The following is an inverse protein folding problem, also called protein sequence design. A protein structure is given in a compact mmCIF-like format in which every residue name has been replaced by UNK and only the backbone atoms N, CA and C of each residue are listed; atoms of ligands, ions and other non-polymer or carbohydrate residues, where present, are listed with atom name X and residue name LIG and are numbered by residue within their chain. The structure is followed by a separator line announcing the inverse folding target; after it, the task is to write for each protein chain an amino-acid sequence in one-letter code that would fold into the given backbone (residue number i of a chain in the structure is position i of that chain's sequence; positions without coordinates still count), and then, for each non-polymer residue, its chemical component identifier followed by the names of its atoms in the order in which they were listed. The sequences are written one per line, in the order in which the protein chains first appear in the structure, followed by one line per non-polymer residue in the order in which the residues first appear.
data_IF_742545448124
#
_entry.id   IF_742545448124
#
_cell.length_a   1.000
_cell.length_b   1.000
_cell.length_c   1.000
_cell.angle_alpha   90.00
_cell.angle_beta   90.00
_cell.angle_gamma   90.00
#
_symmetry.space_group_name_H-M   'P 1'
#
loop_
_entity.id
_entity.type
_entity.pdbx_description
1 polymer ?
#
# COMPACT_ATOMS: atom_id res chain seq x y z
N UNK A 1 20.14 3.30 3.01
CA UNK A 1 19.42 2.75 1.54
C UNK A 1 19.40 4.42 1.18
N UNK A 2 20.31 5.11 0.12
CA UNK A 2 19.92 6.38 -0.56
C UNK A 2 18.57 6.44 -1.55
N UNK A 3 17.42 6.44 -0.85
CA UNK A 3 16.04 7.22 -1.55
C UNK A 3 15.95 6.96 -2.95
N UNK A 4 16.00 5.26 -2.94
CA UNK A 4 15.16 4.42 -4.04
C UNK A 4 14.02 5.46 -4.63
N UNK A 5 13.33 5.41 -5.25
CA UNK A 5 11.81 6.25 -5.90
C UNK A 5 11.68 4.66 -6.32
N UNK A 6 10.24 4.69 -6.02
CA UNK A 6 9.23 4.07 -6.32
C UNK A 6 9.39 3.11 -7.68
N UNK A 7 9.44 4.45 -8.63
CA UNK A 7 9.88 3.89 -9.84
C UNK A 7 11.51 3.25 -10.37
N UNK A 8 12.33 3.31 -9.50
CA UNK A 8 13.47 2.93 -9.24
C UNK A 8 13.10 1.12 -9.33
N UNK A 9 12.45 1.58 -7.77
CA UNK A 9 12.19 0.10 -7.22
C UNK A 9 11.27 -1.22 -7.92
N UNK A 10 10.45 -0.81 -8.88
CA UNK A 10 9.52 -1.52 -9.65
C UNK A 10 10.39 -1.69 -10.92
N UNK A 11 11.26 -0.61 -11.61
CA UNK A 11 12.20 -1.77 -12.66
C UNK A 11 13.01 -2.14 -12.03
N UNK A 12 14.06 -2.12 -11.02
CA UNK A 12 14.89 -2.98 -10.42
C UNK A 12 13.90 -4.57 -10.13
N UNK A 13 12.67 -4.41 -9.85
CA UNK A 13 12.45 -5.81 -9.46
C UNK A 13 12.11 -6.47 -10.89
N UNK A 14 11.83 -5.68 -11.58
CA UNK A 14 10.87 -6.55 -13.10
C UNK A 14 13.01 -7.15 -13.90
N UNK A 15 13.70 -5.94 -13.56
CA UNK A 15 14.97 -6.46 -14.24
C UNK A 15 15.44 -7.48 -13.37
N UNK A 16 15.70 -8.05 -12.40
CA UNK A 16 15.84 -9.05 -11.63
C UNK A 16 15.30 -10.15 -11.63
N UNK A 17 13.85 -10.15 -11.65
CA UNK A 17 12.54 -11.14 -11.84
C UNK A 17 13.08 -11.77 -13.50
N UNK A 18 13.45 -10.96 -14.34
CA UNK A 18 14.13 -11.43 -16.05
C UNK A 18 15.31 -12.51 -15.79
N UNK A 19 16.05 -11.67 -14.90
CA UNK A 19 17.11 -12.26 -14.65
C UNK A 19 17.74 -13.68 -14.51
N UNK A 20 16.30 -13.56 -13.22
CA UNK A 20 16.63 -15.23 -12.82
C UNK A 20 16.17 -16.41 -13.47
N UNK A 21 15.02 -15.58 -14.51
CA UNK A 21 14.28 -17.14 -15.49
C UNK A 21 15.70 -17.52 -16.35
N UNK A 22 16.39 -16.11 -16.76
CA UNK A 22 17.54 -16.72 -18.05
C UNK A 22 18.38 -17.65 -17.52
N UNK A 23 18.73 -17.57 -15.98
CA UNK A 23 20.05 -18.60 -15.53
C UNK A 23 19.23 -20.33 -15.08
N UNK A 24 17.93 -20.55 -15.38
CA UNK A 24 17.12 -21.75 -15.04
C UNK A 24 16.89 -22.77 -16.11
N UNK A 25 17.63 -22.20 -17.22
CA UNK A 25 17.55 -23.17 -18.59
C UNK A 25 18.27 -23.30 -20.07
N UNK A 26 19.58 -22.74 -19.89
CA UNK A 26 20.21 -22.58 -20.84
C UNK A 26 21.16 -24.03 -21.37
N UNK A 27 20.32 -25.30 -22.30
CA UNK A 27 20.85 -25.88 -23.10
C UNK A 27 21.13 -25.13 -24.37
N UNK A 28 22.40 -25.48 -24.93
CA UNK A 28 22.60 -24.86 -26.07
C UNK A 28 22.08 -24.50 -27.30
N UNK A 29 20.67 -25.38 -27.37
CA UNK A 29 20.15 -25.07 -28.65
C UNK A 29 18.40 -24.70 -28.96
N UNK A 30 18.66 -23.72 -27.98
CA UNK A 30 17.33 -22.58 -28.06
C UNK A 30 17.24 -21.13 -28.51
N UNK A 31 18.20 -21.18 -29.76
CA UNK A 31 18.31 -19.90 -30.64
C UNK A 31 16.89 -18.98 -30.89
N UNK A 32 15.96 -19.63 -30.82
CA UNK A 32 14.74 -18.86 -31.43
C UNK A 32 13.56 -18.61 -30.07
N UNK A 33 13.79 -18.57 -29.18
CA UNK A 33 12.82 -18.24 -27.69
C UNK A 33 13.42 -16.90 -26.94
N UNK A 34 13.93 -16.05 -27.74
CA UNK A 34 14.02 -14.54 -27.40
C UNK A 34 13.01 -13.98 -27.42
N UNK A 35 11.82 -14.50 -26.03
CA UNK A 35 10.93 -13.79 -25.18
C UNK A 35 11.08 -12.62 -24.80
N UNK A 36 11.13 -11.42 -25.88
CA UNK A 36 11.36 -10.03 -24.90
C UNK A 36 11.16 -10.07 -23.30
N UNK A 37 11.31 -9.73 -21.96
CA UNK A 37 11.41 -9.93 -20.90
C UNK A 37 10.24 -8.72 -20.80
N UNK A 38 9.37 -9.13 -20.08
CA UNK A 38 8.35 -8.43 -20.09
C UNK A 38 8.56 -6.84 -19.23
N UNK A 39 9.62 -6.96 -18.52
CA UNK A 39 10.54 -6.09 -17.70
C UNK A 39 10.73 -5.02 -18.51
N UNK A 40 11.29 -5.26 -20.32
CA UNK A 40 12.33 -4.68 -21.08
C UNK A 40 11.43 -4.23 -22.25
N UNK A 41 9.74 -5.02 -22.11
CA UNK A 41 8.67 -4.25 -23.10
C UNK A 41 8.85 -2.79 -22.85
N UNK A 42 8.75 -2.23 -24.39
CA UNK A 42 8.77 -0.46 -24.74
C UNK A 42 7.21 -0.12 -24.16
N UNK A 43 5.98 -1.01 -24.42
CA UNK A 43 4.75 -0.69 -24.49
C UNK A 43 4.48 -0.35 -22.70
N UNK A 44 5.09 -1.35 -21.50
CA UNK A 44 5.24 -1.47 -20.54
C UNK A 44 5.75 0.23 -19.93
N UNK A 45 6.42 -0.24 -20.57
CA UNK A 45 7.31 1.51 -19.79
C UNK A 45 6.61 2.41 -20.58
N UNK A 46 5.69 2.69 -21.58
CA UNK A 46 5.33 3.68 -21.77
C UNK A 46 3.64 3.70 -21.28
N UNK A 47 3.16 2.83 -20.66
CA UNK A 47 2.05 2.30 -19.92
C UNK A 47 1.92 3.22 -18.92
N UNK A 48 3.08 2.84 -18.07
CA UNK A 48 3.82 3.46 -17.11
C UNK A 48 4.29 5.04 -16.57
N UNK A 49 4.69 5.56 -17.74
CA UNK A 49 4.91 6.84 -18.12
C UNK A 49 3.53 7.64 -18.18
N UNK A 50 2.42 6.92 -19.30
CA UNK A 50 1.49 7.73 -19.34
C UNK A 50 0.85 7.58 -18.01
N UNK A 51 0.42 6.55 -16.99
CA UNK A 51 -0.52 6.40 -16.03
C UNK A 51 0.32 7.73 -14.67
N UNK A 52 1.65 7.62 -14.74
CA UNK A 52 2.42 8.73 -13.88
C UNK A 52 2.27 10.22 -14.74
N UNK A 53 1.65 10.50 -15.67
CA UNK A 53 1.52 11.56 -16.27
C UNK A 53 0.04 11.83 -15.62
N UNK A 54 -0.92 11.25 -16.34
CA UNK A 54 -2.51 11.59 -15.78
C UNK A 54 -2.61 11.74 -14.20
N UNK A 55 -1.87 10.43 -13.40
CA UNK A 55 -1.90 10.81 -11.98
C UNK A 55 -1.17 11.55 -11.67
N UNK A 56 -0.09 12.39 -12.07
CA UNK A 56 0.30 13.79 -11.39
C UNK A 56 -0.43 15.05 -12.10
N UNK A 57 -1.21 14.89 -12.93
CA UNK A 57 -1.99 16.08 -13.06
C UNK A 57 -2.61 16.98 -11.92
N UNK A 58 -2.67 16.24 -10.99
CA UNK A 58 -3.40 16.44 -9.48
C UNK A 58 -2.63 17.49 -8.79
N UNK A 59 -1.41 17.66 -8.65
CA UNK A 59 -0.45 18.30 -8.33
C UNK A 59 -0.05 19.62 -9.03
N UNK A 60 -0.51 20.03 -10.59
CA UNK A 60 0.04 20.85 -11.35
C UNK A 60 -1.29 21.84 -10.66
N UNK A 61 -2.21 22.54 -10.03
CA UNK A 61 -2.55 23.46 -9.86
C UNK A 61 -1.85 24.24 -8.38
N UNK A 62 -1.02 23.30 -7.70
CA UNK A 62 -0.51 23.29 -6.28
C UNK A 62 1.00 23.93 -7.15
N UNK A 63 1.90 23.36 -7.96
CA UNK A 63 2.93 23.44 -8.38
C UNK A 63 2.55 24.82 -9.59
N UNK A 64 1.58 25.19 -9.93
CA UNK A 64 1.35 26.39 -10.90
C UNK A 64 1.58 27.65 -10.31
N UNK A 65 2.66 28.81 -10.41
CA UNK A 65 2.96 29.83 -10.01
C UNK A 65 1.69 31.23 -10.47
N UNK A 66 1.03 30.41 -11.37
CA UNK A 66 0.04 31.40 -12.06
C UNK A 66 -1.49 30.17 -11.45
N UNK A 67 -2.35 30.88 -11.96
CA UNK A 67 -3.87 29.93 -11.78
C UNK A 67 -3.82 29.68 -13.47
N UNK A 68 -4.12 28.10 -13.52
CA UNK A 68 -3.89 27.56 -14.78
C UNK A 68 -5.58 27.38 -14.97
N UNK A 69 -6.31 28.22 -15.88
CA UNK A 69 -7.79 27.96 -16.61
C UNK A 69 -8.20 26.40 -15.91
N UNK A 70 -9.49 26.53 -15.60
CA UNK A 70 -10.03 25.19 -15.39
C UNK A 70 -10.52 24.85 -16.25
N UNK A 71 -10.75 25.10 -17.45
CA UNK A 71 -11.20 24.62 -18.60
C UNK A 71 -9.95 23.86 -19.17
N UNK A 72 -8.83 24.12 -19.28
CA UNK A 72 -7.69 23.77 -19.53
C UNK A 72 -7.13 22.71 -18.92
N UNK A 73 -7.30 22.88 -17.68
CA UNK A 73 -7.02 21.95 -17.00
C UNK A 73 -7.72 20.14 -17.34
N UNK A 74 -8.95 20.75 -16.93
CA UNK A 74 -10.24 19.78 -17.65
C UNK A 74 -9.73 18.67 -19.20
N UNK A 75 -9.89 19.75 -20.23
CA UNK A 75 -9.01 19.11 -21.20
C UNK A 75 -7.72 18.46 -21.51
N UNK A 76 -6.52 18.99 -20.62
CA UNK A 76 -5.53 18.35 -20.69
C UNK A 76 -5.28 16.68 -19.92
N UNK A 77 -6.84 16.74 -18.42
CA UNK A 77 -6.82 15.63 -17.50
C UNK A 77 -7.59 14.49 -18.70
N UNK A 78 -8.48 15.10 -19.33
CA UNK A 78 -9.09 14.24 -20.31
C UNK A 78 -8.16 13.70 -21.28
N UNK A 79 -7.18 14.26 -22.06
CA UNK A 79 -6.46 14.00 -22.57
C UNK A 79 -5.52 12.69 -22.19
N UNK A 80 -5.11 13.31 -21.07
CA UNK A 80 -3.72 12.32 -20.56
C UNK A 80 -3.98 10.76 -19.98
N UNK A 81 -5.48 10.92 -19.60
CA UNK A 81 -6.43 10.21 -19.08
C UNK A 81 -6.65 8.70 -20.20
N UNK A 82 -7.15 9.29 -21.59
CA UNK A 82 -7.69 8.59 -22.63
C UNK A 82 -6.05 8.07 -23.00
N UNK A 83 -5.21 8.79 -22.97
CA UNK A 83 -3.50 7.75 -23.33
C UNK A 83 -3.32 6.94 -22.17
N UNK A 84 -3.41 7.49 -21.08
CA UNK A 84 -3.23 6.44 -20.29
C UNK A 84 -3.94 4.85 -20.28
N UNK A 85 -5.41 5.36 -20.48
CA UNK A 85 -6.76 4.26 -20.19
C UNK A 85 -6.09 3.73 -22.09
N UNK A 86 -5.84 3.97 -22.89
CA UNK A 86 -5.44 2.91 -24.14
C UNK A 86 -3.96 2.31 -23.85
N UNK A 87 -2.59 2.91 -23.26
CA UNK A 87 -1.58 2.06 -23.18
C UNK A 87 -1.62 1.24 -21.66
N UNK A 88 -2.53 1.07 -21.12
CA UNK A 88 -2.95 0.30 -19.44
C UNK A 88 -3.69 -0.45 -20.24
N UNK A 89 -4.86 -0.50 -21.07
CA UNK A 89 -5.46 -1.88 -21.93
C UNK A 89 -3.97 -2.40 -22.67
N UNK A 90 -3.80 -1.77 -23.34
CA UNK A 90 -2.66 -2.77 -24.51
C UNK A 90 -1.65 -3.27 -23.43
N UNK A 91 -1.23 -3.70 -22.09
CA UNK A 91 -0.51 -4.08 -21.16
C UNK A 91 -1.26 -4.36 -20.00
N UNK A 92 -2.61 -4.77 -20.03
CA UNK A 92 -2.80 -5.46 -18.85
C UNK A 92 -3.15 -6.67 -18.29
N UNK A 93 -2.68 -7.70 -19.18
CA UNK A 93 -2.08 -8.92 -19.47
C UNK A 93 -0.53 -9.68 -19.04
N UNK A 94 -0.02 -8.15 -19.13
CA UNK A 94 1.65 -8.01 -18.86
C UNK A 94 1.93 -8.72 -17.38
N UNK A 95 2.20 -9.85 -17.39
CA UNK A 95 2.88 -9.57 -15.78
C UNK A 95 3.81 -9.20 -15.12
N UNK A 96 4.61 -8.06 -14.87
CA UNK A 96 5.57 -7.15 -14.48
C UNK A 96 4.92 -6.16 -13.21
N UNK A 97 5.85 -5.74 -12.38
CA UNK A 97 6.08 -4.89 -10.88
C UNK A 97 6.10 -3.62 -11.63
N UNK A 98 5.84 -3.13 -13.06
CA UNK A 98 5.97 -1.57 -13.58
C UNK A 98 4.12 -1.92 -14.15
N UNK A 99 3.44 -3.07 -14.63
CA UNK A 99 2.48 -2.97 -14.86
C UNK A 99 1.57 -2.63 -13.74
N UNK A 100 1.84 -3.26 -12.75
CA UNK A 100 0.86 -3.23 -11.67
C UNK A 100 0.92 -1.67 -11.07
N UNK A 101 2.28 -1.14 -10.80
CA UNK A 101 2.34 -0.05 -10.57
C UNK A 101 1.63 0.83 -11.58
N UNK A 102 1.64 0.84 -13.01
CA UNK A 102 0.71 1.49 -13.81
C UNK A 102 -0.89 1.11 -13.90
N UNK A 103 -1.12 -0.02 -13.40
CA UNK A 103 -2.14 0.02 -13.09
C UNK A 103 -3.22 0.77 -11.90
N UNK A 104 -2.14 0.61 -10.95
CA UNK A 104 -2.41 1.53 -9.81
C UNK A 104 -2.60 2.87 -10.05
N UNK A 105 -1.71 3.32 -10.70
CA UNK A 105 -1.75 5.00 -11.10
C UNK A 105 -2.52 5.19 -11.94
N UNK A 106 -2.99 4.55 -12.39
CA UNK A 106 -4.25 4.78 -13.76
C UNK A 106 -5.59 4.73 -12.76
N UNK A 107 -5.85 3.29 -11.78
CA UNK A 107 -6.78 3.37 -11.59
C UNK A 107 -7.08 4.52 -10.25
N UNK A 108 -5.93 4.95 -9.43
CA UNK A 108 -6.13 6.05 -8.58
C UNK A 108 -5.94 7.46 -8.96
N UNK A 109 -6.18 7.85 -10.33
CA UNK A 109 -5.96 8.61 -11.31
C UNK A 109 -7.63 9.95 -11.29
N UNK A 110 -7.41 11.06 -10.87
CA UNK A 110 -8.90 11.56 -10.66
C UNK A 110 -9.59 11.86 -12.31
N UNK A 111 -10.80 11.86 -12.12
CA UNK A 111 -11.87 11.91 -13.05
C UNK A 111 -11.78 13.32 -12.77
N UNK A 112 -12.00 14.43 -13.35
CA UNK A 112 -12.34 15.63 -13.65
C UNK A 112 -14.14 15.83 -13.86
N UNK A 113 -14.66 15.89 -13.05
CA UNK A 113 -16.35 16.17 -13.20
C UNK A 113 -16.16 17.38 -14.25
N UNK A 114 -17.12 17.10 -15.51
CA UNK A 114 -17.47 17.40 -17.00
C UNK A 114 -16.40 17.33 -18.15
N UNK A 115 -15.10 16.71 -17.81
CA UNK A 115 -14.22 16.10 -18.64
C UNK A 115 -14.72 15.15 -19.64
N UNK A 116 -15.61 14.19 -18.83
CA UNK A 116 -16.30 12.59 -19.71
C UNK A 116 -17.62 13.10 -19.77
N UNK A 117 -18.23 12.40 -20.92
CA UNK A 117 -19.07 12.05 -21.50
C UNK A 117 -19.93 11.23 -20.97
N UNK A 118 -18.78 9.92 -20.31
CA UNK A 118 -19.49 9.03 -19.74
C UNK A 118 -18.56 8.50 -18.31
N UNK A 119 -18.69 8.98 -17.03
CA UNK A 119 -18.29 9.52 -15.98
C UNK A 119 -18.18 7.89 -15.04
N UNK A 120 -19.24 7.44 -15.68
CA UNK A 120 -19.48 6.10 -15.28
C UNK A 120 -18.68 5.20 -15.41
N UNK A 121 -18.47 4.97 -16.47
CA UNK A 121 -17.56 3.79 -17.33
C UNK A 121 -15.96 4.32 -17.34
N UNK A 122 -15.45 5.41 -16.77
CA UNK A 122 -14.25 6.16 -16.27
C UNK A 122 -14.16 5.56 -15.17
N UNK A 123 -15.07 5.59 -13.93
CA UNK A 123 -14.64 5.18 -13.07
C UNK A 123 -14.64 3.62 -12.77
N UNK A 124 -15.49 2.82 -13.34
CA UNK A 124 -15.73 1.51 -13.52
C UNK A 124 -13.72 0.87 -14.21
N UNK A 125 -13.92 1.51 -14.77
CA UNK A 125 -12.09 1.37 -15.56
C UNK A 125 -11.01 1.39 -14.92
N UNK A 126 -11.33 2.20 -13.30
CA UNK A 126 -10.45 2.65 -12.24
C UNK A 126 -10.38 1.96 -11.50
N UNK A 127 -11.46 1.17 -10.97
CA UNK A 127 -11.67 0.20 -10.64
C UNK A 127 -11.37 -1.21 -10.50
N UNK A 128 -11.37 -1.55 -12.05
CA UNK A 128 -11.06 -2.77 -12.71
C UNK A 128 -9.36 -2.94 -13.01
N UNK A 129 -9.00 -1.71 -13.19
CA UNK A 129 -7.50 -1.84 -12.60
C UNK A 129 -6.93 -1.95 -11.76
N UNK A 130 -6.79 -1.52 -10.91
CA UNK A 130 -7.00 -1.53 -9.04
C UNK A 130 -7.00 -3.21 -9.17
N UNK A 131 -8.43 -3.85 -8.90
CA UNK A 131 -8.65 -4.96 -8.93
C UNK A 131 -7.63 -6.29 -9.80
N UNK A 132 -7.14 -5.64 -10.83
CA UNK A 132 -6.50 -6.17 -11.74
C UNK A 132 -4.62 -6.46 -11.00
N UNK A 133 -4.46 -4.93 -10.98
CA UNK A 133 -3.04 -4.86 -10.26
C UNK A 133 -2.88 -6.24 -9.12
N UNK A 134 -3.71 -5.83 -8.11
CA UNK A 134 -3.88 -6.70 -6.77
C UNK A 134 -4.23 -8.04 -7.34
N UNK A 135 -4.45 -8.51 -8.45
CA UNK A 135 -4.41 -9.72 -9.37
C UNK A 135 -2.83 -10.11 -9.22
N UNK A 136 -2.16 -8.70 -10.19
CA UNK A 136 -1.16 -9.35 -10.82
C UNK A 136 0.05 -9.19 -9.43
N UNK A 137 0.17 -8.51 -8.60
CA UNK A 137 0.91 -8.83 -7.60
C UNK A 137 0.42 -10.35 -6.72
N UNK A 138 -0.57 -10.65 -6.56
CA UNK A 138 -0.70 -12.11 -5.88
C UNK A 138 0.11 -12.92 -7.32
N UNK A 139 -0.33 -12.75 -8.49
CA UNK A 139 0.62 -13.95 -9.36
C UNK A 139 2.52 -13.59 -9.69
N UNK A 140 2.57 -12.62 -9.48
CA UNK A 140 4.51 -12.37 -9.53
C UNK A 140 4.52 -13.35 -7.72
N UNK A 141 3.78 -13.12 -6.92
CA UNK A 141 4.51 -13.58 -5.64
C UNK A 141 4.55 -15.13 -5.92
N UNK A 142 2.96 -15.68 -6.10
CA UNK A 142 3.09 -17.44 -6.19
C UNK A 142 3.99 -17.85 -7.55
N UNK A 143 4.17 -16.97 -8.38
CA UNK A 143 5.01 -17.66 -9.56
C UNK A 143 6.86 -17.87 -8.97
N UNK A 144 6.79 -17.14 -7.50
CA UNK A 144 8.37 -17.83 -7.10
C UNK A 144 7.70 -19.10 -6.10
N UNK A 145 8.63 -19.79 -6.13
CA UNK A 145 8.42 -21.41 -5.74
C UNK A 145 8.95 -21.25 -3.90
N UNK A 146 8.65 -20.10 -3.94
CA UNK A 146 8.77 -20.10 -2.42
C UNK A 146 8.92 -18.26 -1.87
N UNK A 147 7.48 -18.27 -1.47
CA UNK A 147 6.50 -16.85 -0.59
C UNK A 147 7.12 -16.98 0.64
N UNK A 148 8.60 -16.83 1.18
CA UNK A 148 9.02 -16.82 2.41
C UNK A 148 8.38 -15.08 2.49
N UNK A 149 6.93 -14.72 3.29
CA UNK A 149 7.15 -13.08 3.53
C UNK A 149 7.75 -13.00 5.00
N UNK A 150 8.99 -12.31 4.82
CA UNK A 150 9.77 -12.04 6.19
C UNK A 150 8.97 -10.74 6.36
N UNK A 151 9.09 -10.72 7.94
CA UNK A 151 8.33 -9.18 8.42
C UNK A 151 9.89 -8.20 8.51
N UNK A 152 10.51 -8.31 7.36
CA UNK A 152 11.81 -7.49 6.78
C UNK A 152 10.58 -6.23 6.17
N UNK A 153 9.69 -6.61 5.76
CA UNK A 153 9.49 -5.72 4.72
C UNK A 153 8.52 -4.79 5.51
N UNK A 154 7.90 -4.86 6.61
CA UNK A 154 7.47 -3.71 7.58
C UNK A 154 8.33 -3.20 8.34
N UNK A 155 9.64 -3.55 8.50
CA UNK A 155 10.23 -2.74 8.86
C UNK A 155 11.12 -1.36 8.20
N UNK A 156 10.84 -1.60 6.90
CA UNK A 156 11.09 -0.18 5.66
C UNK A 156 10.85 0.90 5.82
N UNK A 157 9.76 0.88 6.70
CA UNK A 157 9.29 2.05 7.41
C UNK A 157 9.87 2.90 8.69
N UNK A 158 10.89 1.95 9.10
CA UNK A 158 11.76 2.01 10.20
C UNK A 158 13.02 1.95 9.93
N UNK A 159 13.66 3.45 9.78
CA UNK A 159 15.01 3.74 9.63
C UNK A 159 15.67 3.11 10.73
N UNK A 160 15.85 1.44 11.20
CA UNK A 160 16.58 1.33 12.42
C UNK A 160 17.64 0.22 11.85
N UNK A 161 18.61 0.23 11.43
CA UNK A 161 19.20 -0.62 11.14
C UNK A 161 19.99 -1.90 12.45
N UNK A 162 18.78 -2.53 12.50
CA UNK A 162 18.86 -3.95 12.78
C UNK A 162 20.31 -4.46 12.17
N UNK A 163 21.77 -4.00 11.88
CA UNK A 163 23.15 -4.91 11.56
C UNK A 163 22.59 -5.78 12.42
N UNK A 164 22.30 -7.13 12.14
CA UNK A 164 22.74 -8.73 12.47
C UNK A 164 24.01 -8.97 11.45
N UNK A 165 25.01 -8.32 11.92
CA UNK A 165 26.22 -9.13 11.78
C UNK A 165 26.70 -10.34 11.43
N UNK A 166 26.14 -11.25 10.28
CA UNK A 166 26.13 -12.34 10.54
C UNK A 166 26.72 -12.42 8.85
N UNK A 167 27.73 -12.23 7.90
CA UNK A 167 28.47 -12.53 6.63
C UNK A 167 28.07 -13.76 6.08
N UNK A 168 27.58 -13.27 5.12
CA UNK A 168 27.26 -14.27 4.19
C UNK A 168 26.78 -13.44 2.57
N UNK A 169 27.37 -13.65 1.17
CA UNK A 169 27.33 -12.58 0.37
C UNK A 169 26.19 -13.65 -0.73
N UNK A 170 24.55 -13.32 -0.45
CA UNK A 170 23.77 -13.17 -1.33
C UNK A 170 23.16 -11.64 -0.88
N UNK A 171 23.48 -10.55 -1.36
CA UNK A 171 22.94 -9.27 -1.12
C UNK A 171 21.83 -9.09 -2.07
N UNK A 172 22.07 -9.83 -3.30
CA UNK A 172 21.30 -9.21 -4.52
C UNK A 172 19.80 -9.91 -4.32
N UNK A 173 20.00 -11.40 -3.62
CA UNK A 173 18.55 -12.07 -3.13
C UNK A 173 17.96 -11.34 -2.07
N UNK A 174 18.31 -10.63 -0.91
CA UNK A 174 18.03 -10.25 0.35
C UNK A 174 17.41 -8.89 -0.17
N UNK A 175 18.14 -7.75 -0.76
CA UNK A 175 17.54 -6.70 -1.57
C UNK A 175 16.06 -6.92 -2.26
N UNK A 176 16.39 -7.95 -3.37
CA UNK A 176 15.14 -7.99 -4.15
C UNK A 176 13.81 -8.78 -3.19
N UNK A 177 13.98 -9.40 -2.01
CA UNK A 177 12.93 -10.01 -1.12
C UNK A 177 12.50 -8.81 -0.46
N UNK A 178 13.23 -7.90 -0.24
CA UNK A 178 13.25 -7.26 0.78
C UNK A 178 11.83 -6.11 -0.18
N UNK A 179 12.67 -5.99 -1.48
CA UNK A 179 11.69 -4.50 -2.41
C UNK A 179 10.77 -5.44 -3.09
N UNK A 180 10.74 -6.85 -3.24
CA UNK A 180 9.47 -7.18 -3.62
C UNK A 180 8.21 -7.33 -2.15
N UNK A 181 8.62 -7.56 -1.09
CA UNK A 181 7.93 -7.51 0.73
C UNK A 181 6.98 -5.84 0.56
N UNK A 182 8.11 -4.56 0.25
CA UNK A 182 7.29 -3.90 -0.01
C UNK A 182 6.48 -3.14 -1.10
N UNK A 183 6.77 -3.92 -1.93
CA UNK A 183 5.31 -3.89 -2.96
C UNK A 183 3.92 -4.68 -2.47
N UNK A 184 4.32 -5.92 -2.03
CA UNK A 184 3.12 -6.66 -1.75
C UNK A 184 2.57 -6.12 -0.48
N UNK A 185 3.06 -5.47 0.83
CA UNK A 185 2.61 -4.70 1.65
C UNK A 185 1.73 -3.43 1.09
N UNK A 186 2.47 -2.82 0.31
CA UNK A 186 1.76 -1.61 -0.23
C UNK A 186 0.57 -2.22 -0.88
N UNK A 187 0.82 -2.88 -1.70
CA UNK A 187 -0.63 -3.91 -2.46
C UNK A 187 -2.18 -4.49 -1.02
N UNK A 188 -1.73 -4.65 0.09
CA UNK A 188 -2.33 -5.28 1.04
C UNK A 188 -2.80 -3.82 1.78
N UNK A 189 -2.22 -2.85 1.97
CA UNK A 189 -2.49 -1.39 2.20
C UNK A 189 -3.64 -0.69 1.06
N UNK A 190 -3.97 -1.19 -0.50
CA UNK A 190 -4.14 -1.01 -1.17
C UNK A 190 -5.84 -1.69 -1.55
N UNK A 191 -5.49 -3.29 -0.95
CA UNK A 191 -6.17 -3.87 -1.05
C UNK A 191 -7.70 -3.43 0.09
N UNK A 192 -7.04 -3.38 1.54
CA UNK A 192 -7.83 -3.37 2.64
C UNK A 192 -8.42 -2.16 2.56
N UNK A 193 -7.89 -1.03 1.98
CA UNK A 193 -8.59 0.41 1.64
C UNK A 193 -9.44 0.45 0.75
N UNK A 194 -9.61 -0.33 -0.18
CA UNK A 194 -10.37 -0.57 -1.45
C UNK A 194 -11.82 -1.53 -0.91
N UNK A 195 -11.00 -2.47 -0.07
CA UNK A 195 -12.12 -3.28 0.47
C UNK A 195 -12.99 -2.59 1.52
N UNK A 196 -12.67 -1.60 2.60
CA UNK A 196 -13.25 -0.64 3.41
C UNK A 196 -14.08 0.11 2.62
N UNK A 197 -13.75 0.88 1.45
CA UNK A 197 -14.46 1.79 0.59
C UNK A 197 -15.52 1.28 -0.26
N UNK A 198 -15.51 0.46 -0.79
CA UNK A 198 -16.42 0.06 -1.49
C UNK A 198 -17.17 -1.29 -0.98
N UNK A 199 -16.91 -1.33 -0.03
CA UNK A 199 -17.65 -2.88 0.88
C UNK A 199 -17.50 -3.94 0.23
N UNK A 200 -16.31 -4.04 -0.82
CA UNK A 200 -16.12 -5.23 -1.57
C UNK A 200 -15.19 -6.30 -0.71
N UNK A 201 -15.53 -7.83 -1.43
CA UNK A 201 -14.34 -8.86 -0.53
C UNK A 201 -13.09 -8.31 -0.94
N UNK A 202 -12.10 -8.03 -0.14
CA UNK A 202 -10.35 -8.21 -0.20
C UNK A 202 -10.39 -9.20 -1.29
N UNK A 203 -8.65 -8.94 -2.26
CA UNK A 203 -8.69 -9.57 -3.30
C UNK A 203 -7.41 -10.36 -3.14
N UNK A 204 -6.35 -9.61 -2.44
CA UNK A 204 -5.04 -10.08 -1.95
C UNK A 204 -5.05 -11.01 -0.71
N UNK A 205 -5.86 -10.57 0.32
CA UNK A 205 -6.00 -11.02 1.20
C UNK A 205 -7.38 -11.67 1.45
N UNK A 206 -7.66 -12.66 2.21
CA UNK A 206 -8.67 -13.13 3.14
C UNK A 206 -10.03 -12.04 3.27
N UNK A 207 -11.00 -13.03 3.33
CA UNK A 207 -12.17 -11.76 3.54
C UNK A 207 -12.28 -12.19 5.20
N UNK A 208 -13.68 -12.58 5.28
CA UNK A 208 -14.52 -12.25 6.74
C UNK A 208 -13.65 -13.92 7.19
N UNK A 209 -13.61 -14.77 6.52
CA UNK A 209 -12.99 -16.50 6.86
C UNK A 209 -11.75 -16.12 6.70
N UNK A 210 -10.60 -16.14 7.84
CA UNK A 210 -9.48 -16.74 7.86
C UNK A 210 -8.31 -15.38 7.35
N UNK A 211 -8.88 -14.05 7.60
CA UNK A 211 -7.91 -13.31 7.55
C UNK A 211 -7.04 -13.03 8.44
N UNK A 212 -7.92 -13.65 9.74
CA UNK A 212 -6.95 -13.45 11.31
C UNK A 212 -5.61 -14.56 11.40
N UNK A 213 -5.92 -15.85 10.43
CA UNK A 213 -4.59 -17.13 10.03
C UNK A 213 -3.92 -16.65 9.05
N UNK A 214 -3.67 -15.12 8.63
CA UNK A 214 -2.73 -14.91 7.32
C UNK A 214 -1.72 -13.94 8.17
N UNK A 215 -0.07 -14.41 7.57
CA UNK A 215 1.07 -14.37 8.49
C UNK A 215 1.34 -12.56 8.55
N UNK A 216 0.81 -12.22 7.38
CA UNK A 216 1.02 -10.43 7.55
C UNK A 216 0.28 -10.14 8.80
N UNK A 217 -1.08 -10.67 8.75
CA UNK A 217 -1.76 -9.70 10.55
C UNK A 217 -1.49 -10.51 11.06
N UNK A 218 -0.97 -11.87 11.57
CA UNK A 218 -0.50 -12.51 12.87
C UNK A 218 1.08 -11.73 13.32
N UNK A 219 1.48 -11.48 12.24
CA UNK A 219 2.83 -10.43 12.16
C UNK A 219 2.71 -9.02 12.93
N UNK A 220 1.96 -8.42 12.44
CA UNK A 220 1.21 -6.91 12.91
C UNK A 220 0.51 -7.31 14.20
N UNK A 221 0.34 -8.36 15.03
CA UNK A 221 -0.63 -8.43 16.15
C UNK A 221 1.09 -9.04 17.02
N UNK A 222 1.67 -9.53 16.47
CA UNK A 222 2.67 -9.56 17.13
C UNK A 222 3.97 -9.01 17.41
N UNK A 223 3.62 -8.13 16.68
CA UNK A 223 4.93 -6.46 16.84
C UNK A 223 4.91 -5.70 17.71
N UNK A 224 3.10 -5.39 17.46
CA UNK A 224 2.47 -4.61 17.79
C UNK A 224 2.23 -4.59 19.57
N UNK A 225 2.67 -6.10 20.14
CA UNK A 225 2.58 -6.65 21.18
C UNK A 225 4.29 -6.48 21.82
N UNK A 226 5.08 -6.92 20.94
CA UNK A 226 6.25 -6.47 21.56
C UNK A 226 6.79 -4.79 21.56
N UNK A 227 6.36 -4.21 21.06
CA UNK A 227 6.23 -2.60 21.01
C UNK A 227 5.68 -2.37 22.19
N UNK A 228 4.34 -2.86 22.52
CA UNK A 228 3.56 -2.53 23.81
C UNK A 228 4.67 -2.70 25.02
N UNK A 229 5.43 -3.61 25.15
CA UNK A 229 6.33 -4.69 26.25
C UNK A 229 7.32 -3.35 26.10
N UNK A 230 8.09 -3.51 24.94
CA UNK A 230 9.46 -2.61 24.74
C UNK A 230 8.87 -0.81 24.90
N UNK A 231 8.10 -0.39 25.21
CA UNK A 231 7.74 0.91 25.03
C UNK A 231 6.99 1.29 26.51
N UNK A 232 6.90 0.17 27.60
CA UNK A 232 6.57 0.55 28.72
C UNK A 232 6.93 1.64 29.89
N UNK A 233 8.07 1.71 29.78
CA UNK A 233 8.90 2.59 30.81
C UNK A 233 8.48 4.01 29.84
N UNK A 234 8.34 4.53 28.82
CA UNK A 234 8.15 5.45 27.89
C UNK A 234 6.68 5.93 28.38
N UNK A 235 5.55 4.66 28.43
CA UNK A 235 4.37 5.12 29.11
C UNK A 235 4.45 5.65 30.43
N UNK A 236 5.02 4.69 31.17
CA UNK A 236 4.90 4.96 32.87
C UNK A 236 5.81 5.98 33.30
N UNK A 237 7.15 6.46 32.68
CA UNK A 237 8.00 7.20 33.31
C UNK A 237 7.89 8.73 32.20
N UNK A 238 7.59 8.40 30.80
CA UNK A 238 7.89 9.58 29.72
C UNK A 238 9.10 9.27 29.47
N UNK A 239 9.39 10.18 27.84
CA UNK A 239 10.46 9.86 27.49
C UNK A 239 10.38 11.10 26.62
N UNK A 240 12.08 11.71 26.15
CA UNK A 240 11.93 12.52 25.67
C UNK A 240 12.39 12.38 23.55
N UNK A 241 10.98 12.27 23.14
CA UNK A 241 11.53 12.32 21.72
C UNK A 241 12.22 12.26 20.71
N UNK A 242 12.76 11.98 19.62
CA UNK A 242 13.59 12.42 18.90
C UNK A 242 12.96 12.07 17.98
N UNK A 243 13.16 12.71 16.85
CA UNK A 243 12.85 12.41 15.09
C UNK A 243 13.14 10.99 15.05
N UNK A 244 14.01 10.07 15.21
CA UNK A 244 13.80 8.59 14.86
C UNK A 244 13.16 8.01 16.13
N UNK A 245 13.09 8.10 17.15
CA UNK A 245 11.62 7.97 18.12
C UNK A 245 10.15 7.83 17.32
N UNK A 246 10.59 9.44 17.36
CA UNK A 246 8.83 9.55 16.69
C UNK A 246 8.25 8.91 14.96
N UNK A 247 9.71 8.66 14.48
CA UNK A 247 9.19 8.03 13.02
C UNK A 247 8.91 6.46 13.65
N UNK A 248 9.98 5.93 14.96
CA UNK A 248 9.59 4.43 15.00
C UNK A 248 7.67 4.53 15.49
N UNK A 249 7.41 5.07 16.29
CA UNK A 249 6.00 5.31 17.01
C UNK A 249 5.03 5.54 15.84
N UNK A 250 5.03 6.82 14.90
CA UNK A 250 4.35 6.55 14.29
C UNK A 250 3.92 5.36 13.08
N UNK A 251 5.35 4.79 12.73
CA UNK A 251 5.29 3.82 11.76
C UNK A 251 4.19 2.39 12.38
N UNK A 252 4.88 2.03 13.56
CA UNK A 252 4.03 1.37 14.56
C UNK A 252 2.62 1.22 14.48
N UNK A 253 2.24 2.58 14.94
CA UNK A 253 0.80 3.01 15.16
C UNK A 253 -0.07 2.65 13.36
N UNK A 254 0.78 3.60 12.77
CA UNK A 254 0.32 2.90 11.59
C UNK A 254 0.28 1.59 10.82
N UNK A 255 1.14 0.94 11.16
CA UNK A 255 0.58 -0.37 10.96
C UNK A 255 -0.44 -0.92 11.97
N UNK A 256 -0.87 -0.81 12.78
CA UNK A 256 -1.68 -1.46 14.02
C UNK A 256 -3.08 -0.63 13.20
N UNK A 257 -2.98 0.47 12.58
CA UNK A 257 -4.23 1.22 11.89
C UNK A 257 -4.61 0.55 10.76
N UNK A 258 -3.93 0.21 9.89
CA UNK A 258 -3.93 -1.07 8.75
C UNK A 258 -4.85 -2.10 9.36
N UNK A 259 -4.53 -2.93 10.52
CA UNK A 259 -4.49 -4.19 11.07
C UNK A 259 -6.10 -3.39 11.38
N UNK A 260 -6.67 -2.27 11.86
CA UNK A 260 -8.31 -2.07 12.68
C UNK A 260 -8.82 -1.68 10.73
N UNK A 261 -8.53 -1.23 10.32
CA UNK A 261 -9.13 -1.01 9.06
C UNK A 261 -9.23 -2.57 8.17
N UNK A 262 -8.54 -3.29 7.92
CA UNK A 262 -8.91 -5.02 7.70
C UNK A 262 -10.43 -5.57 8.33
N UNK A 263 -9.77 -5.18 9.61
CA UNK A 263 -11.47 -5.41 10.34
C UNK A 263 -12.42 -4.68 10.79
N UNK A 264 -12.42 -3.60 9.67
CA UNK A 264 -13.83 -3.09 9.80
C UNK A 264 -13.95 -3.16 8.30
N UNK A 265 -13.29 -3.31 7.17
CA UNK A 265 -13.34 -3.88 5.73
C UNK A 265 -13.98 -5.41 5.71
N UNK A 266 -13.83 -6.60 6.62
CA UNK A 266 -14.29 -7.86 6.97
C UNK A 266 -15.63 -7.20 7.58
N UNK A 267 -16.15 -6.35 8.35
CA UNK A 267 -17.22 -6.34 9.08
C UNK A 267 -17.75 -5.77 8.08
N UNK A 268 -18.08 -4.74 6.85
CA UNK A 268 -18.39 -4.36 6.00
C UNK A 268 -18.74 -5.16 5.08
N UNK A 269 -17.84 -6.28 4.62
CA UNK A 269 -18.09 -7.68 4.00
C UNK A 269 -19.12 -8.44 4.35
N UNK A 270 -18.82 -8.19 5.82
CA UNK A 270 -20.01 -9.49 6.61
C UNK A 270 -21.37 -8.76 6.40
N UNK A 271 -21.74 -7.44 6.56
CA UNK A 271 -22.95 -6.87 6.76
C UNK A 271 -23.73 -6.83 5.34
N UNK A 272 -22.51 -6.47 4.17
CA UNK A 272 -23.33 -6.33 2.81
C UNK A 272 -23.63 -7.89 2.29
N UNK A 273 -22.82 -9.24 2.64
CA UNK A 273 -23.08 -10.01 2.14
C UNK A 273 -24.12 -10.83 3.14
N UNK A 274 -24.72 -10.40 4.05
CA UNK A 274 -25.90 -10.49 4.87
C UNK A 274 -25.31 -12.26 5.85
N UNK A 275 -23.91 -12.37 6.45
CA UNK A 275 -23.67 -12.96 6.60
C UNK A 275 -23.74 -13.71 8.57
N UNK A 276 -23.77 -14.63 9.14
CA UNK A 276 -24.44 -14.63 10.12
C UNK A 276 -24.56 -13.64 11.05
N UNK A 277 -24.94 -13.16 12.20
CA UNK A 277 -24.80 -12.26 13.42
C UNK A 277 -23.76 -12.29 14.03
N UNK A 278 -23.58 -13.52 14.30
CA UNK A 278 -22.45 -14.06 15.14
C UNK A 278 -21.04 -13.55 14.54
N UNK A 279 -21.02 -13.63 13.21
CA UNK A 279 -19.78 -12.94 12.67
C UNK A 279 -19.58 -11.20 13.27
N UNK A 280 -20.55 -10.49 12.84
CA UNK A 280 -20.52 -9.06 12.54
C UNK A 280 -20.49 -9.04 14.53
N UNK A 281 -20.68 -9.20 15.23
CA UNK A 281 -20.54 -9.63 16.50
C UNK A 281 -19.06 -9.40 17.12
N UNK A 282 -18.58 -10.84 16.87
CA UNK A 282 -17.28 -10.98 16.43
C UNK A 282 -16.25 -10.14 16.19
N UNK A 283 -16.66 -9.81 15.05
CA UNK A 283 -15.44 -8.50 14.31
C UNK A 283 -16.06 -6.73 15.18
N UNK A 284 -17.21 -6.84 15.31
CA UNK A 284 -17.24 -5.76 16.66
C UNK A 284 -16.31 -5.63 17.86
N UNK A 285 -16.88 -6.57 18.36
CA UNK A 285 -15.47 -7.28 19.41
C UNK A 285 -14.05 -6.90 18.92
N UNK A 286 -13.72 -7.46 17.86
CA UNK A 286 -12.44 -7.34 17.56
C UNK A 286 -12.01 -6.06 17.36
N UNK A 287 -12.56 -5.24 17.09
CA UNK A 287 -12.82 -3.58 16.28
C UNK A 287 -12.10 -2.88 17.99
N UNK A 288 -13.09 -3.32 19.06
CA UNK A 288 -13.32 -2.24 20.18
C UNK A 288 -11.84 -3.14 20.85
N UNK A 289 -11.44 -3.84 21.07
CA UNK A 289 -10.19 -4.52 21.58
C UNK A 289 -9.04 -4.14 20.83
N UNK A 290 -9.09 -3.82 19.72
CA UNK A 290 -8.19 -3.03 18.76
C UNK A 290 -7.96 -1.71 19.09
N UNK A 291 -8.82 -0.84 19.21
CA UNK A 291 -9.01 0.61 19.77
C UNK A 291 -8.16 0.31 20.88
N UNK A 292 -8.91 -0.20 21.83
CA UNK A 292 -8.68 -0.26 23.45
C UNK A 292 -6.96 -0.47 23.12
N UNK A 293 -6.17 -1.51 22.57
CA UNK A 293 -4.99 -1.48 22.24
C UNK A 293 -4.41 -0.35 21.45
N UNK A 294 -4.74 -0.05 20.73
CA UNK A 294 -4.28 1.92 20.54
C UNK A 294 -4.49 2.99 21.49
N UNK A 295 -5.36 2.93 21.98
CA UNK A 295 -5.23 3.78 23.41
C UNK A 295 -4.69 3.84 24.35
N UNK A 296 -4.10 2.16 24.40
CA UNK A 296 -3.24 1.83 25.72
C UNK A 296 -1.77 2.03 25.21
N UNK A 297 -1.54 1.67 24.24
CA UNK A 297 -0.25 1.74 23.49
C UNK A 297 0.13 2.94 22.80
N UNK A 298 -0.69 3.41 21.85
CA UNK A 298 -0.03 4.55 20.90
C UNK A 298 -0.46 5.92 21.75
N UNK A 299 -1.46 5.86 21.48
CA UNK A 299 -2.18 7.61 21.94
C UNK A 299 -1.55 8.37 23.07
N UNK A 300 -0.93 7.85 24.18
CA UNK A 300 0.29 8.31 25.44
C UNK A 300 1.28 8.79 24.97
N UNK A 301 1.88 8.18 23.94
CA UNK A 301 3.15 8.25 22.95
C UNK A 301 3.41 9.46 22.04
N UNK A 302 2.28 9.52 21.28
CA UNK A 302 1.63 10.08 20.05
C UNK A 302 1.75 11.24 20.68
N UNK A 303 0.37 11.37 21.93
CA UNK A 303 0.46 12.59 22.73
C UNK A 303 1.52 13.43 23.22
N UNK A 304 2.55 12.95 23.58
CA UNK A 304 4.24 13.24 24.27
C UNK A 304 5.08 13.41 22.61
N UNK A 305 4.81 13.20 21.62
CA UNK A 305 5.32 13.63 20.20
C UNK A 305 4.96 14.73 19.80
N UNK A 306 3.75 14.96 19.99
CA UNK A 306 2.90 15.80 19.71
C UNK A 306 3.18 17.86 20.54
N UNK A 307 3.49 17.47 21.47
CA UNK A 307 3.84 18.24 22.52
C UNK A 307 5.70 18.89 21.81
N UNK A 308 5.74 17.69 21.34
CA UNK A 308 7.95 18.07 21.08
C UNK A 308 7.89 18.10 19.61
N UNK A 309 6.76 18.34 18.87
CA UNK A 309 6.27 18.22 17.16
C UNK A 309 7.51 19.18 16.20
N UNK A 310 7.37 20.48 17.14
CA UNK A 310 8.37 21.95 16.59
C UNK A 310 10.32 21.31 16.55
N UNK A 311 10.49 20.75 17.68
CA UNK A 311 11.57 20.09 17.89
C UNK A 311 12.28 19.15 16.73
N UNK A 312 11.35 18.57 16.24
CA UNK A 312 11.94 17.78 15.03
C UNK A 312 12.11 17.58 14.07
N UNK A 313 12.82 16.77 13.45
CA UNK A 313 13.24 16.92 11.70
C UNK A 313 12.12 17.31 10.82
N UNK A 314 12.22 18.26 9.55
CA UNK A 314 10.71 18.23 8.82
C UNK A 314 10.62 16.96 8.51
N UNK A 315 11.49 16.14 8.22
CA UNK A 315 11.01 14.50 7.50
C UNK A 315 9.67 13.92 8.75
N UNK A 316 10.59 13.98 10.31
CA UNK A 316 9.42 13.22 11.15
C UNK A 316 7.87 14.65 11.50
N UNK A 317 8.68 15.15 11.14
CA UNK A 317 7.00 16.07 11.34
C UNK A 317 5.83 16.10 10.22
N UNK A 318 6.58 16.11 8.95
CA UNK A 318 5.57 15.63 8.26
C UNK A 318 5.11 14.28 7.86
N UNK A 319 5.66 13.31 8.21
CA UNK A 319 5.33 11.96 8.80
C UNK A 319 4.27 11.66 9.50
N UNK A 320 4.61 12.65 10.84
CA UNK A 320 3.69 12.87 11.95
C UNK A 320 1.89 13.24 11.50
N UNK A 321 2.30 14.46 10.90
CA UNK A 321 0.91 15.52 10.39
C UNK A 321 0.29 14.60 9.13
N UNK A 322 0.79 13.95 8.57
CA UNK A 322 -0.03 12.65 7.34
C UNK A 322 -0.62 11.46 8.14
N UNK A 323 0.36 11.09 9.24
CA UNK A 323 -0.48 9.79 9.94
C UNK A 323 -1.80 10.89 10.63
N UNK A 324 -1.57 11.85 11.70
CA UNK A 324 -2.53 12.47 11.70
C UNK A 324 -3.62 13.00 10.96
N UNK A 325 -3.04 12.86 10.16
CA UNK A 325 -4.59 13.54 8.95
C UNK A 325 -5.27 12.41 8.85
N UNK A 326 -4.32 11.04 8.65
CA UNK A 326 -5.03 10.12 8.09
C UNK A 326 -6.42 9.17 9.66
N UNK A 327 -5.82 9.98 10.14
CA UNK A 327 -7.16 9.43 12.26
C UNK A 327 -8.16 9.76 12.46
N UNK A 328 -7.85 11.30 11.58
CA UNK A 328 -9.37 11.63 11.72
C UNK A 328 -10.52 10.96 11.11
N UNK A 329 -10.24 10.14 10.41
CA UNK A 329 -11.26 9.04 9.34
C UNK A 329 -11.62 8.06 10.34
N UNK A 330 -10.49 7.96 11.79
CA UNK A 330 -10.84 6.30 12.47
C UNK A 330 -11.81 6.81 13.61
N UNK A 331 -11.95 8.15 13.62
CA UNK A 331 -12.30 8.22 15.16
C UNK A 331 -14.17 9.09 15.11
N UNK A 332 -14.81 8.36 13.77
CA UNK A 332 -15.83 8.45 14.05
C UNK A 332 -16.69 7.08 14.37
N UNK A 333 -16.90 7.26 15.83
CA UNK A 333 -18.03 6.38 16.66
C UNK A 333 -19.07 7.04 15.24
N UNK A 334 -19.28 7.48 14.21
CA UNK A 334 -20.26 7.52 13.02
C UNK A 334 -20.41 5.77 11.92
N UNK A 335 -19.23 5.25 12.28
CA UNK A 335 -19.14 3.85 11.47
C UNK A 335 -19.95 3.25 12.08
N UNK A 336 -19.63 2.96 13.57
CA UNK A 336 -20.56 1.96 14.60
C UNK A 336 -21.72 2.79 14.66
N UNK A 337 -22.49 3.74 14.36
CA UNK A 337 -23.49 4.44 14.73
C UNK A 337 -24.39 4.40 13.19
N UNK A 338 -23.34 4.65 11.96
CA UNK A 338 -24.48 4.90 11.14
C UNK A 338 -25.25 3.37 10.52
N UNK A 339 -24.52 2.00 11.24
CA UNK A 339 -25.19 1.02 11.33
C UNK A 339 -26.25 0.53 11.95
N UNK A 340 -26.85 1.73 12.83
CA UNK A 340 -28.23 1.39 13.30
C UNK A 340 -29.02 1.95 12.79
N UNK A 341 -28.81 2.72 11.78
CA UNK A 341 -30.18 3.99 11.14
C UNK A 341 -30.66 3.11 9.40
N UNK A 342 -30.22 2.14 9.12
CA UNK A 342 -30.64 1.33 8.04
C UNK A 342 -31.50 -0.06 8.54
#
# INVERSE_FOLDING_TARGET
MSGLTVLQLVVSLDWVNCSCGAKSGRTNNDIHASRACSGCDRSVQLALISSVHAFSLRWLPLLAEKAIDKQQLMSLGDRLWQNARTRVMSVFDKLSYQTVLALYLFGLTPIYEGAFVDAENAHTAGEISIDMALRQIHRLRVKRQDPKFSGAGLSLWVGGSDKDDSGSPNTVNDDFIHAENMMYWAGVVFDTSSSMTRGSPSILCSGVFGFEEEPVFRLMKARVQLFHESTETWRRNGFLPTSDTTLYIVHRASTWKGYVWKIIGALREAINNGYEECFSTKLKALIGESLERFDKTFKPLLATCEKHILFLSKEARLCYCEYRHLNIVITSQELLTGANNT
#
